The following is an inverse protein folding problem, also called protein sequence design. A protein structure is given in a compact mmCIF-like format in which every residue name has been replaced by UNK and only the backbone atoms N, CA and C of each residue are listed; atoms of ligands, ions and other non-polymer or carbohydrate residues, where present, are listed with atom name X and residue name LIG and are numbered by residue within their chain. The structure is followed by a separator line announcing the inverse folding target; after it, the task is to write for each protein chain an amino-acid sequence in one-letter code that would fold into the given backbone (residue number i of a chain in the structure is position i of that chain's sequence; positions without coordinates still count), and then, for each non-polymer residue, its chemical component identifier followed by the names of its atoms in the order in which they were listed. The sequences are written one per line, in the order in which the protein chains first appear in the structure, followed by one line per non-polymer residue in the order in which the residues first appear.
data_IF_466302263997
#
_entry.id   IF_466302263997
#
_cell.length_a   1.000
_cell.length_b   1.000
_cell.length_c   1.000
_cell.angle_alpha   90.00
_cell.angle_beta   90.00
_cell.angle_gamma   90.00
#
_symmetry.space_group_name_H-M   'P 1'
#
loop_
_entity.id
_entity.type
_entity.pdbx_description
1 polymer ?
#
# COMPACT_ATOMS: atom_id res chain seq x y z
N UNK A 1 -29.49 0.64 -13.60
CA UNK A 1 -29.36 1.98 -14.04
C UNK A 1 -27.53 2.04 -14.73
N UNK A 2 -27.37 2.58 -15.86
CA UNK A 2 -26.28 2.63 -17.11
C UNK A 2 -24.66 2.51 -16.45
N UNK A 3 -24.03 1.08 -16.40
CA UNK A 3 -22.58 1.74 -16.56
C UNK A 3 -21.82 2.43 -17.31
N UNK A 4 -21.07 3.57 -17.15
CA UNK A 4 -21.05 3.97 -18.20
C UNK A 4 -19.29 3.09 -18.88
N UNK A 5 -19.49 2.53 -19.78
CA UNK A 5 -18.66 1.85 -20.88
C UNK A 5 -17.47 3.02 -20.34
N UNK A 6 -16.30 1.91 -20.11
CA UNK A 6 -14.93 2.22 -19.78
C UNK A 6 -14.60 2.55 -21.19
N UNK A 7 -14.26 4.16 -21.34
CA UNK A 7 -13.39 4.60 -22.23
C UNK A 7 -12.35 4.13 -22.34
N UNK A 8 -12.05 2.82 -23.14
CA UNK A 8 -10.67 2.03 -23.48
C UNK A 8 -9.66 2.92 -22.83
N UNK A 9 -8.85 2.99 -21.87
CA UNK A 9 -7.74 3.71 -21.22
C UNK A 9 -6.73 3.42 -22.54
N UNK A 10 -6.07 4.48 -23.02
CA UNK A 10 -5.25 4.19 -24.02
C UNK A 10 -3.50 4.25 -23.93
N UNK A 11 -3.33 4.39 -22.28
CA UNK A 11 -2.10 4.70 -22.19
C UNK A 11 -1.94 4.30 -20.56
N UNK A 12 -0.84 4.37 -20.25
CA UNK A 12 -0.97 4.27 -18.66
C UNK A 12 -1.10 5.62 -17.99
N UNK A 13 -0.99 6.67 -18.78
CA UNK A 13 -0.68 8.32 -18.17
C UNK A 13 -2.76 8.35 -18.46
N UNK A 14 -3.51 7.80 -18.75
CA UNK A 14 -4.93 7.78 -18.65
C UNK A 14 -5.49 7.30 -17.18
N UNK A 15 -4.41 5.70 -17.01
CA UNK A 15 -4.73 4.96 -16.17
C UNK A 15 -4.45 5.52 -14.75
N UNK A 16 -3.28 6.46 -14.78
CA UNK A 16 -2.72 7.38 -13.73
C UNK A 16 -4.24 8.55 -13.16
N UNK A 17 -4.37 9.20 -14.67
CA UNK A 17 -5.36 9.98 -14.20
C UNK A 17 -6.38 9.63 -13.84
N UNK A 18 -6.82 8.49 -14.19
CA UNK A 18 -8.46 7.37 -13.38
C UNK A 18 -8.39 7.43 -11.76
N UNK A 19 -6.70 6.54 -12.02
CA UNK A 19 -6.27 6.13 -9.88
C UNK A 19 -6.67 7.18 -9.40
N UNK A 20 -6.02 8.28 -9.90
CA UNK A 20 -6.20 9.87 -9.07
C UNK A 20 -7.26 10.30 -9.08
N UNK A 21 -8.52 10.01 -10.14
CA UNK A 21 -9.83 10.65 -10.22
C UNK A 21 -10.61 9.58 -8.73
N UNK A 22 -10.40 8.43 -9.04
CA UNK A 22 -11.23 7.15 -8.21
C UNK A 22 -10.70 7.78 -6.46
N UNK A 23 -9.37 7.98 -6.20
CA UNK A 23 -9.04 8.36 -4.88
C UNK A 23 -9.56 10.00 -4.32
N UNK A 24 -9.92 11.11 -5.63
CA UNK A 24 -10.20 11.92 -5.23
C UNK A 24 -11.53 11.63 -5.16
N UNK A 25 -12.46 10.76 -5.74
CA UNK A 25 -13.83 10.71 -5.27
C UNK A 25 -14.27 10.18 -3.89
N UNK A 26 -13.46 9.52 -3.51
CA UNK A 26 -13.47 8.70 -2.48
C UNK A 26 -12.91 9.27 -1.17
N UNK A 27 -12.00 11.14 -1.68
CA UNK A 27 -11.88 11.43 -0.44
C UNK A 27 -12.93 12.85 -0.20
N UNK A 28 -13.53 12.99 -1.46
CA UNK A 28 -14.98 14.00 -1.62
C UNK A 28 -16.09 13.14 -1.08
N UNK A 29 -16.58 11.78 -1.29
CA UNK A 29 -17.43 11.50 -1.02
C UNK A 29 -17.58 10.62 0.16
N UNK A 30 -16.21 10.34 1.14
CA UNK A 30 -16.05 9.80 1.95
C UNK A 30 -15.34 8.24 1.15
N UNK A 31 -14.63 7.43 1.90
CA UNK A 31 -14.29 5.78 1.87
C UNK A 31 -15.38 5.16 1.09
N UNK A 32 -15.60 4.52 0.56
CA UNK A 32 -16.64 3.38 0.29
C UNK A 32 -16.20 1.90 1.33
N UNK A 33 -17.42 1.57 2.08
CA UNK A 33 -17.20 -0.04 2.68
C UNK A 33 -16.78 -0.77 2.38
N UNK A 34 -16.10 -1.80 2.87
CA UNK A 34 -14.81 -3.25 2.63
C UNK A 34 -15.19 -3.77 1.04
N UNK A 35 -16.62 -4.13 0.67
CA UNK A 35 -17.41 -4.52 -0.28
C UNK A 35 -17.09 -3.91 -1.53
N UNK A 36 -17.52 -2.51 -1.18
CA UNK A 36 -17.13 -1.58 -2.64
C UNK A 36 -15.88 -1.23 -3.05
N UNK A 37 -15.25 -0.86 -1.87
CA UNK A 37 -14.28 -0.20 -1.96
C UNK A 37 -12.90 -1.88 -2.76
N UNK A 38 -12.93 -3.10 -2.54
CA UNK A 38 -12.73 -4.06 -3.31
C UNK A 38 -13.12 -4.30 -4.80
N UNK A 39 -14.32 -4.07 -5.04
CA UNK A 39 -14.70 -4.16 -5.98
C UNK A 39 -14.07 -2.98 -7.26
N UNK A 40 -14.28 -1.16 -6.48
CA UNK A 40 -13.44 -0.76 -7.47
C UNK A 40 -11.98 -0.68 -7.78
N UNK A 41 -11.20 -1.59 -6.45
CA UNK A 41 -10.41 -1.79 -6.66
C UNK A 41 -9.84 -3.20 -7.41
N UNK A 42 -10.49 -3.88 -7.75
CA UNK A 42 -10.71 -4.87 -8.87
C UNK A 42 -11.09 -3.94 -10.47
N UNK A 43 -11.53 -3.66 -10.13
CA UNK A 43 -12.23 -2.59 -11.51
C UNK A 43 -10.51 -2.00 -12.20
N UNK A 44 -10.40 -1.31 -10.59
CA UNK A 44 -9.03 -0.39 -11.17
C UNK A 44 -7.77 -1.26 -11.65
N UNK A 45 -7.60 -2.82 -11.66
CA UNK A 45 -6.46 -3.99 -11.65
C UNK A 45 -7.12 -4.11 -13.21
N UNK A 46 -8.29 -4.20 -13.25
CA UNK A 46 -9.08 -4.66 -15.05
C UNK A 46 -8.65 -3.53 -15.92
N UNK A 47 -8.60 -2.17 -15.38
CA UNK A 47 -8.38 -1.12 -16.30
C UNK A 47 -7.17 -1.41 -16.91
N UNK A 48 -5.95 -1.40 -15.19
CA UNK A 48 -4.54 -1.24 -15.61
C UNK A 48 -3.99 -2.22 -16.60
N UNK A 49 -4.94 -3.31 -16.65
CA UNK A 49 -4.37 -4.84 -17.10
C UNK A 49 -4.58 -4.90 -18.72
N UNK A 50 -5.56 -3.46 -18.81
CA UNK A 50 -6.22 -3.82 -20.13
C UNK A 50 -5.04 -2.58 -21.18
N UNK A 51 -4.48 -1.68 -19.96
CA UNK A 51 -3.35 -0.77 -20.82
C UNK A 51 -2.52 -1.70 -21.87
N UNK A 52 -2.19 -1.58 -22.89
CA UNK A 52 -1.67 -2.14 -23.79
C UNK A 52 0.46 -2.66 -23.20
N UNK A 53 0.97 -3.34 -23.04
CA UNK A 53 2.68 -3.76 -22.60
C UNK A 53 3.51 -2.33 -23.62
N UNK A 54 3.38 -2.06 -24.68
CA UNK A 54 3.92 -1.20 -25.51
C UNK A 54 3.94 0.14 -25.07
N UNK A 55 2.62 0.55 -23.83
CA UNK A 55 2.27 1.81 -23.55
C UNK A 55 2.29 1.67 -22.21
N UNK A 56 3.04 0.78 -21.34
CA UNK A 56 3.54 0.46 -19.90
C UNK A 56 4.84 1.38 -19.93
N UNK A 57 4.93 2.00 -18.73
CA UNK A 57 6.52 1.70 -18.32
C UNK A 57 7.15 0.67 -18.45
N UNK A 58 8.41 0.58 -18.19
CA UNK A 58 9.23 -0.72 -17.98
C UNK A 58 8.90 -1.14 -16.37
N UNK A 59 8.69 -2.32 -16.46
CA UNK A 59 8.53 -3.27 -14.95
C UNK A 59 9.74 -2.41 -13.97
N UNK A 60 10.67 -2.41 -14.32
CA UNK A 60 11.67 -2.00 -13.18
C UNK A 60 11.64 -0.61 -12.48
N UNK A 61 10.63 0.23 -13.69
CA UNK A 61 10.51 1.41 -12.73
C UNK A 61 9.58 1.75 -11.45
N UNK A 62 8.28 0.46 -11.57
CA UNK A 62 7.60 0.32 -10.39
C UNK A 62 8.01 0.25 -9.08
N UNK A 63 7.50 0.68 -8.12
CA UNK A 63 8.17 0.30 -6.56
C UNK A 63 8.11 -0.64 -6.28
N UNK A 64 8.58 -1.44 -5.53
CA UNK A 64 8.61 -2.93 -4.53
C UNK A 64 8.07 -2.44 -3.41
N UNK A 65 7.02 -2.98 -2.82
CA UNK A 65 6.51 -3.02 -1.71
C UNK A 65 6.78 -4.73 -0.87
N UNK A 66 7.13 -3.98 0.36
CA UNK A 66 6.58 -5.21 1.01
C UNK A 66 5.55 -5.33 1.79
N UNK A 67 4.84 -6.11 2.62
CA UNK A 67 4.04 -5.73 3.51
C UNK A 67 3.78 -6.86 4.27
N UNK A 68 3.46 -6.34 5.66
CA UNK A 68 3.07 -7.73 6.33
C UNK A 68 2.79 -6.78 8.18
N UNK A 69 2.25 -7.71 8.90
CA UNK A 69 1.89 -7.27 10.29
C UNK A 69 2.25 -7.35 11.33
N UNK A 70 2.49 -6.81 12.41
CA UNK A 70 3.58 -7.44 13.27
C UNK A 70 2.43 -8.16 14.44
N UNK A 71 0.96 -7.95 14.92
CA UNK A 71 0.54 -8.29 15.84
C UNK A 71 -0.77 -8.32 15.54
N UNK A 72 -1.30 -8.33 14.53
CA UNK A 72 -2.94 -8.74 13.86
C UNK A 72 -2.80 -10.12 12.88
N UNK A 73 -3.72 -10.70 13.26
CA UNK A 73 -3.67 -12.36 13.00
C UNK A 73 -5.14 -12.20 11.68
N UNK A 74 -5.84 -11.32 11.27
CA UNK A 74 -6.81 -11.52 10.76
C UNK A 74 -6.32 -10.47 9.43
N UNK A 75 -5.82 -10.13 9.38
CA UNK A 75 -4.70 -9.50 7.99
C UNK A 75 -5.82 -8.62 7.20
N UNK A 76 -7.27 -8.12 7.82
CA UNK A 76 -8.17 -7.47 7.29
C UNK A 76 -7.64 -5.98 6.46
N UNK A 77 -6.61 -5.19 6.77
CA UNK A 77 -6.20 -4.41 6.25
C UNK A 77 -4.73 -4.82 5.23
N UNK A 78 -4.46 -5.44 5.62
CA UNK A 78 -3.26 -6.30 4.92
C UNK A 78 -3.75 -6.71 3.12
N UNK A 79 -5.03 -7.23 3.40
CA UNK A 79 -5.44 -7.59 2.27
C UNK A 79 -5.89 -6.68 1.35
N UNK A 80 -6.66 -5.41 2.09
CA UNK A 80 -6.95 -4.33 1.71
C UNK A 80 -5.64 -3.13 0.77
N UNK A 81 -4.63 -3.27 1.05
CA UNK A 81 -3.87 -2.76 0.89
C UNK A 81 -2.75 -3.32 0.07
N UNK A 82 -2.71 -4.76 0.15
CA UNK A 82 -2.04 -5.89 -1.08
C UNK A 82 -3.43 -5.24 -2.68
N UNK A 83 -4.36 -5.43 -2.15
CA UNK A 83 -5.43 -5.21 -3.57
C UNK A 83 -5.08 -4.17 -4.15
N UNK A 84 -4.72 -2.88 -3.13
CA UNK A 84 -4.44 -1.45 -3.56
C UNK A 84 -3.26 -1.30 -4.50
N UNK A 85 -2.47 -2.30 -3.86
CA UNK A 85 -0.93 -1.90 -4.41
C UNK A 85 -1.29 -3.07 -5.79
N UNK A 86 -1.65 -3.46 -5.66
CA UNK A 86 -2.14 -4.69 -6.70
C UNK A 86 -2.73 -3.70 -8.15
N UNK A 87 -3.82 -3.27 -7.91
CA UNK A 87 -4.74 -2.62 -8.14
C UNK A 87 -3.88 -1.35 -9.25
N UNK A 88 -2.64 -0.38 -8.43
CA UNK A 88 -2.05 0.46 -8.33
C UNK A 88 -0.85 0.28 -9.61
N UNK A 89 -0.33 -1.28 -9.52
CA UNK A 89 0.46 -1.31 -10.37
C UNK A 89 2.10 -1.85 -10.16
N UNK A 90 2.25 -1.70 -8.44
CA UNK A 90 3.64 -1.89 -7.64
C UNK A 90 3.78 -3.26 -7.43
N UNK A 91 5.32 -3.43 -7.72
CA UNK A 91 5.23 -4.69 -7.47
C UNK A 91 5.41 -5.15 -5.76
N UNK A 92 4.44 -5.69 -5.60
CA UNK A 92 4.28 -6.45 -4.16
C UNK A 92 4.60 -7.32 -3.62
N UNK A 93 5.19 -7.63 -2.16
CA UNK A 93 5.42 -9.20 -1.66
C UNK A 93 4.72 -9.22 -0.30
N UNK A 94 4.05 -10.40 -0.01
CA UNK A 94 3.43 -9.85 0.84
C UNK A 94 4.20 -11.29 1.90
N UNK A 95 4.88 -10.58 3.27
CA UNK A 95 5.76 -11.30 4.22
C UNK A 95 5.04 -12.01 4.69
N UNK A 96 3.69 -12.31 5.70
CA UNK A 96 2.17 -12.44 6.02
C UNK A 96 2.24 -11.70 7.24
N UNK A 97 1.49 -12.53 7.81
CA UNK A 97 0.35 -12.32 9.47
C UNK A 97 1.65 -12.46 10.61
N UNK A 98 1.80 -11.56 11.93
CA UNK A 98 2.20 -11.49 13.19
C UNK A 98 3.84 -11.99 12.90
N UNK A 99 4.62 -11.51 12.09
CA UNK A 99 5.93 -10.98 11.62
C UNK A 99 6.54 -10.95 12.67
N UNK A 100 7.78 -11.96 13.07
CA UNK A 100 8.91 -11.33 14.18
C UNK A 100 9.44 -10.40 13.41
N UNK A 101 10.75 -9.40 13.62
CA UNK A 101 11.37 -8.48 13.05
C UNK A 101 12.51 -9.64 12.02
N UNK A 102 13.13 -10.58 12.41
CA UNK A 102 13.89 -11.66 11.53
C UNK A 102 12.79 -12.08 10.19
N UNK A 103 11.78 -12.46 10.35
CA UNK A 103 10.83 -12.55 9.17
C UNK A 103 10.85 -11.36 8.09
N UNK A 104 11.07 -10.05 9.07
CA UNK A 104 10.43 -8.83 7.96
C UNK A 104 12.18 -8.64 7.18
N UNK A 105 13.06 -8.62 8.18
CA UNK A 105 14.42 -7.98 8.24
C UNK A 105 15.42 -8.87 7.28
N UNK A 106 14.98 -10.10 7.49
CA UNK A 106 15.52 -11.53 6.31
C UNK A 106 15.12 -11.42 4.43
N UNK A 107 14.18 -10.98 4.33
CA UNK A 107 13.56 -10.62 2.90
C UNK A 107 14.45 -9.10 2.25
N UNK A 108 13.65 -8.36 3.73
CA UNK A 108 14.70 -6.78 3.05
C UNK A 108 15.64 -6.70 2.93
N UNK A 109 16.76 -7.91 3.69
CA UNK A 109 17.95 -7.72 3.31
C UNK A 109 18.57 -8.41 2.04
N UNK A 110 17.66 -8.91 1.97
CA UNK A 110 18.33 -9.88 0.63
C UNK A 110 17.82 -9.07 -0.90
N UNK A 111 16.48 -9.00 -0.61
CA UNK A 111 16.38 -7.90 -2.19
C UNK A 111 15.16 -6.43 -0.63
N UNK A 112 16.25 -5.29 -1.11
CA UNK A 112 15.79 -4.41 0.06
C UNK A 112 14.32 -3.98 -1.18
N UNK A 113 12.98 -3.67 -0.53
CA UNK A 113 12.33 -3.06 -0.91
C UNK A 113 12.26 -1.73 -1.04
N UNK A 114 11.59 -0.77 -1.75
CA UNK A 114 11.09 0.70 -1.83
C UNK A 114 10.81 1.25 -0.35
N UNK A 115 9.62 0.42 -0.16
CA UNK A 115 8.91 0.88 0.78
C UNK A 115 8.47 -0.76 1.70
N UNK A 116 8.78 -0.58 2.95
CA UNK A 116 8.22 -1.91 3.90
C UNK A 116 6.24 -1.04 4.43
N UNK A 117 5.42 -1.43 4.24
CA UNK A 117 4.36 -1.52 4.42
C UNK A 117 4.21 -2.24 6.17
N UNK A 118 3.40 -1.59 6.76
CA UNK A 118 3.29 -2.57 8.36
C UNK A 118 1.89 -1.77 9.16
N UNK A 119 1.35 -3.14 9.17
CA UNK A 119 -0.10 -2.80 10.22
C UNK A 119 0.28 -3.08 11.40
N UNK A 120 -0.22 -2.50 12.20
CA UNK A 120 0.23 -2.43 13.61
C UNK A 120 -1.12 -2.10 14.62
N UNK A 121 -1.57 -3.08 15.69
CA UNK A 121 -2.22 -2.66 16.07
C UNK A 121 -2.57 -2.44 17.53
N UNK A 122 -1.32 -2.36 18.18
CA UNK A 122 -0.96 -2.49 19.88
C UNK A 122 0.31 -1.71 20.00
N UNK A 123 0.58 -1.04 21.05
CA UNK A 123 1.33 -0.08 21.47
C UNK A 123 2.72 -1.34 21.86
N UNK A 124 2.21 -2.22 22.50
CA UNK A 124 3.13 -3.06 22.83
C UNK A 124 4.49 -3.85 21.77
N UNK A 125 3.71 -3.34 21.07
CA UNK A 125 4.59 -3.95 19.45
C UNK A 125 5.91 -2.71 18.83
N UNK A 126 5.96 -1.56 19.98
CA UNK A 126 6.98 -0.78 19.69
C UNK A 126 8.20 -1.06 19.49
N UNK A 127 8.59 -2.02 20.48
CA UNK A 127 10.18 -2.83 20.67
C UNK A 127 10.57 -2.97 19.22
N UNK A 128 9.42 -4.08 18.39
CA UNK A 128 10.09 -5.02 17.70
C UNK A 128 9.84 -3.83 16.43
N UNK A 129 8.76 -3.00 16.05
CA UNK A 129 8.63 -2.02 15.72
C UNK A 129 10.30 -1.50 15.32
N UNK A 130 11.04 -0.88 16.48
CA UNK A 130 12.17 -0.21 16.64
C UNK A 130 13.10 -1.12 15.88
N UNK A 131 12.83 -2.50 16.47
CA UNK A 131 13.94 -3.27 15.94
C UNK A 131 14.13 -3.19 14.05
N UNK A 132 12.74 -3.44 13.87
CA UNK A 132 12.63 -3.59 12.53
C UNK A 132 12.78 -2.39 11.75
N UNK A 133 12.57 -1.12 11.85
CA UNK A 133 13.21 0.31 11.53
C UNK A 133 14.77 0.85 12.14
N UNK A 134 15.20 0.20 12.63
CA UNK A 134 16.33 0.21 12.86
C UNK A 134 17.57 -0.83 12.31
N UNK A 135 16.53 -2.09 11.67
CA UNK A 135 17.83 -3.15 11.30
C UNK A 135 17.35 -3.11 9.29
N UNK A 136 16.75 -1.87 9.11
CA UNK A 136 16.27 -1.49 7.52
C UNK A 136 18.00 -0.66 6.65
N UNK A 137 17.82 -1.28 5.43
CA UNK A 137 18.47 -0.25 4.45
C UNK A 137 18.30 1.28 4.54
N UNK A 138 18.87 2.22 4.96
CA UNK A 138 18.24 3.65 4.82
C UNK A 138 17.48 3.95 3.43
N UNK A 139 17.48 3.34 2.39
CA UNK A 139 16.64 3.51 1.10
C UNK A 139 15.47 2.94 1.56
N UNK A 140 15.27 2.40 2.78
CA UNK A 140 13.78 1.92 2.53
C UNK A 140 13.19 2.83 3.05
N UNK A 141 11.64 3.13 2.49
CA UNK A 141 10.71 4.13 3.76
C UNK A 141 9.85 2.81 4.23
N UNK A 142 9.29 3.19 5.51
CA UNK A 142 8.40 2.75 6.54
C UNK A 142 7.25 3.12 6.27
N UNK A 143 5.81 2.77 5.58
CA UNK A 143 4.48 3.17 5.93
C UNK A 143 4.22 2.24 6.89
N UNK A 144 3.49 2.98 7.85
CA UNK A 144 2.85 1.69 8.56
C UNK A 144 1.08 2.33 8.74
N UNK A 145 0.15 1.25 9.04
CA UNK A 145 -0.76 2.04 9.55
C UNK A 145 -1.45 0.68 10.62
N UNK A 146 -3.35 1.01 11.01
CA UNK A 146 -3.42 0.39 12.03
C UNK A 146 -4.07 1.16 13.16
N UNK A 147 -4.83 0.79 13.98
CA UNK A 147 -5.37 1.59 14.88
C UNK A 147 -4.47 2.42 15.96
N UNK A 148 -3.38 1.72 16.35
CA UNK A 148 -2.63 2.06 17.70
C UNK A 148 -1.97 3.85 17.34
N UNK A 149 -2.10 4.01 15.75
CA UNK A 149 -1.89 5.48 15.73
C UNK A 149 -3.30 6.57 15.76
N UNK A 150 -3.87 6.12 15.52
CA UNK A 150 -5.57 6.62 16.46
C UNK A 150 -5.35 7.22 18.18
N UNK A 151 -4.86 6.27 18.78
CA UNK A 151 -4.45 6.50 19.69
C UNK A 151 -3.54 7.20 20.78
N UNK A 152 -2.16 6.94 20.40
CA UNK A 152 -0.76 7.18 20.57
C UNK A 152 -0.53 8.17 19.28
N UNK A 153 -0.72 8.90 18.80
CA UNK A 153 0.03 9.83 17.94
C UNK A 153 1.46 9.73 17.80
N UNK A 154 2.31 9.54 19.24
CA UNK A 154 3.82 10.11 19.07
C UNK A 154 4.35 8.16 18.92
N UNK A 155 3.42 7.72 18.83
CA UNK A 155 4.17 5.91 18.22
C UNK A 155 5.19 5.71 17.31
N UNK A 156 5.01 6.61 16.12
CA UNK A 156 5.11 6.61 14.76
C UNK A 156 6.72 7.40 14.86
N UNK A 157 6.48 8.57 16.07
CA UNK A 157 8.21 9.45 16.22
C UNK A 157 8.59 8.24 16.70
N UNK A 158 8.37 7.71 17.77
CA UNK A 158 9.33 6.73 18.78
C UNK A 158 9.52 5.63 17.77
N UNK A 159 9.09 5.01 16.97
CA UNK A 159 9.63 3.76 16.32
C UNK A 159 10.19 4.61 14.93
N UNK A 160 10.38 5.38 14.74
CA UNK A 160 11.01 5.92 13.67
C UNK A 160 10.04 5.57 12.39
N UNK A 161 8.96 5.44 12.43
CA UNK A 161 8.20 4.80 11.29
C UNK A 161 8.23 6.26 10.29
N UNK A 162 8.25 6.09 8.60
CA UNK A 162 8.24 7.06 7.90
C UNK A 162 7.19 8.21 7.99
N UNK A 163 6.53 7.43 7.51
CA UNK A 163 4.87 7.93 7.22
C UNK A 163 3.58 6.97 7.76
N UNK A 164 2.82 7.78 8.56
CA UNK A 164 1.27 7.02 8.88
C UNK A 164 0.34 7.25 7.87
N UNK A 165 -0.37 6.01 7.52
CA UNK A 165 -1.25 5.63 6.44
C UNK A 165 -2.66 5.37 7.11
N UNK A 166 -3.33 6.40 7.56
CA UNK A 166 -4.39 6.25 7.96
C UNK A 166 -5.27 5.46 7.15
N UNK A 167 -5.68 5.62 5.64
CA UNK A 167 -6.70 4.83 5.01
C UNK A 167 -5.87 4.45 3.77
N UNK A 168 -6.94 3.65 3.11
CA UNK A 168 -6.27 3.18 1.71
C UNK A 168 -5.96 4.55 0.30
N UNK A 169 -7.15 5.56 1.19
CA UNK A 169 -7.17 6.44 0.08
C UNK A 169 -5.95 7.57 0.19
N UNK A 170 -4.99 7.31 1.30
CA UNK A 170 -3.77 8.16 1.22
C UNK A 170 -2.95 7.08 1.15
N UNK A 171 -3.05 5.94 1.15
CA UNK A 171 -1.74 4.59 0.77
C UNK A 171 -2.08 5.26 -0.83
N UNK A 172 -3.08 4.79 -1.74
CA UNK A 172 -2.86 4.93 -3.15
C UNK A 172 -2.73 6.21 -3.67
N UNK A 173 -3.03 7.61 -2.58
CA UNK A 173 -2.20 8.92 -3.25
C UNK A 173 -0.77 9.14 -3.13
N UNK A 174 -0.16 8.35 -2.16
CA UNK A 174 1.41 8.30 -1.99
C UNK A 174 1.50 7.19 -2.50
N UNK A 175 1.28 6.41 -3.19
CA UNK A 175 1.72 5.70 -3.71
C UNK A 175 1.77 6.20 -5.38
N UNK A 176 0.67 6.30 -5.92
CA UNK A 176 0.52 7.22 -7.00
C UNK A 176 1.70 8.12 -7.57
N UNK A 177 1.86 8.83 -6.34
CA UNK A 177 3.06 9.62 -6.92
C UNK A 177 4.60 8.88 -6.75
N UNK A 178 4.35 7.59 -6.69
CA UNK A 178 6.11 7.02 -6.58
C UNK A 178 5.94 6.18 -8.13
N UNK A 179 4.99 5.86 -9.02
CA UNK A 179 4.29 5.37 -9.66
C UNK A 179 4.95 6.06 -11.22
N UNK A 180 5.64 5.43 -12.25
CA UNK A 180 6.05 6.12 -13.31
C UNK A 180 5.19 7.29 -14.15
#
# INVERSE_FOLDING_TARGET
MSTPRSAALRSWQDFKAHLGETVHRWRRDGLPGRWRLLRDLEDLEGLRKAVPPSRMPPPETFPQLYVATIDDGWGHGLDVIEAAARAAGARTRRLGLLCSAERILGPCAQEPPHILGLTVLHADSEPVVRQIVGGLSPTVRVWAGGPVFLWDPDFARRTGIHDVIDDVGVFLQRLSALLP
#
